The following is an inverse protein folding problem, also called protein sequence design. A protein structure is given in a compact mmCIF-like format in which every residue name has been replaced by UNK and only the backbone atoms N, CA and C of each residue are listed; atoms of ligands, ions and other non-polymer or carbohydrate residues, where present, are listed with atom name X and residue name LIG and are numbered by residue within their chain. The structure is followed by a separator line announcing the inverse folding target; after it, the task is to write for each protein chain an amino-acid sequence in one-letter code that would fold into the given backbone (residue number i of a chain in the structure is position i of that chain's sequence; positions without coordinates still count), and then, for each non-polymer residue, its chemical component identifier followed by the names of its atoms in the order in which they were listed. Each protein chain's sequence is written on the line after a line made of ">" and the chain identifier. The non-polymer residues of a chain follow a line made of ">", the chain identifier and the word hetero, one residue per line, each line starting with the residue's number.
data_IF_867329776635
#
_entry.id   IF_867329776635
#
_cell.length_a   1.000
_cell.length_b   1.000
_cell.length_c   1.000
_cell.angle_alpha   90.00
_cell.angle_beta   90.00
_cell.angle_gamma   90.00
#
_symmetry.space_group_name_H-M   'P 1'
#
loop_
_entity.id
_entity.type
_entity.pdbx_description
1 polymer ?
#
# COMPACT_ATOMS: atom_id res chain seq x y z
N UNK A 1 1.74 31.46 12.24
CA UNK A 1 0.59 31.05 12.03
C UNK A 1 1.55 29.18 10.59
N UNK A 2 1.62 27.84 11.32
CA UNK A 2 2.10 27.31 10.37
C UNK A 2 1.24 27.14 9.30
N UNK A 3 1.32 27.24 8.34
CA UNK A 3 0.89 26.54 6.84
C UNK A 3 0.26 25.18 6.57
N UNK A 4 -1.14 25.20 6.33
CA UNK A 4 -1.59 23.87 6.26
C UNK A 4 -0.64 22.99 5.72
N UNK A 5 -0.71 22.03 6.17
CA UNK A 5 0.45 20.48 5.45
C UNK A 5 -0.82 20.53 4.71
N UNK A 6 -0.29 20.51 3.01
CA UNK A 6 -0.90 19.56 2.21
C UNK A 6 -1.50 18.24 1.93
N UNK A 7 -2.49 17.81 2.09
CA UNK A 7 -2.93 16.69 2.15
C UNK A 7 -2.68 15.57 0.58
N UNK A 8 -1.32 15.07 0.95
CA UNK A 8 -0.63 14.03 -0.01
C UNK A 8 -1.55 13.09 0.33
N UNK A 9 -2.68 12.38 0.78
CA UNK A 9 -3.43 11.33 1.35
C UNK A 9 -3.77 11.03 -0.19
N UNK A 10 -4.23 11.75 -1.24
CA UNK A 10 -5.39 11.44 -2.07
C UNK A 10 -4.29 10.64 -3.62
N UNK A 11 -3.25 11.56 -3.14
CA UNK A 11 -1.86 11.20 -4.40
C UNK A 11 -1.38 9.97 -4.01
N UNK A 12 -0.95 9.68 -2.69
CA UNK A 12 -0.58 7.94 -1.95
C UNK A 12 -1.08 7.02 -2.47
N UNK A 13 -3.24 7.01 -2.31
CA UNK A 13 -3.86 6.25 -3.05
C UNK A 13 -3.75 5.56 -4.51
N UNK A 14 -3.57 7.03 -5.31
CA UNK A 14 -3.33 6.95 -6.66
C UNK A 14 -2.41 6.45 -6.99
N UNK A 15 -1.32 6.48 -6.41
CA UNK A 15 0.51 5.85 -6.63
C UNK A 15 0.69 4.37 -6.37
N UNK A 16 -0.09 4.08 -5.25
CA UNK A 16 -0.54 2.77 -5.01
C UNK A 16 -1.27 1.75 -6.40
N UNK A 17 -2.02 2.69 -6.82
CA UNK A 17 -2.84 1.90 -7.74
C UNK A 17 -2.33 1.94 -9.34
N UNK A 18 -1.81 2.95 -9.39
CA UNK A 18 -1.01 2.88 -10.86
C UNK A 18 0.16 1.80 -10.24
N UNK A 19 1.06 1.76 -9.44
CA UNK A 19 2.45 0.53 -9.05
C UNK A 19 1.48 -0.70 -9.57
N UNK A 20 0.40 -1.21 -8.60
CA UNK A 20 -0.13 -2.65 -8.63
C UNK A 20 -0.97 -2.44 -9.97
N UNK A 21 -1.52 -1.09 -10.71
CA UNK A 21 -1.86 -1.86 -12.31
C UNK A 21 -0.31 -1.90 -12.88
N UNK A 22 0.92 -1.57 -12.58
CA UNK A 22 2.06 -1.51 -13.91
C UNK A 22 2.58 -2.84 -13.59
N UNK A 23 2.59 -3.72 -12.57
CA UNK A 23 3.31 -4.45 -11.73
C UNK A 23 2.13 -6.01 -11.93
N UNK A 24 0.82 -5.57 -12.00
CA UNK A 24 0.24 -6.81 -12.25
C UNK A 24 -0.32 -6.90 -13.65
N UNK A 25 0.04 -5.71 -14.90
CA UNK A 25 0.66 -6.06 -16.15
C UNK A 25 1.69 -7.08 -16.89
N UNK A 26 3.02 -6.80 -15.83
CA UNK A 26 4.04 -7.54 -16.10
C UNK A 26 3.69 -8.88 -15.50
N UNK A 27 3.14 -8.77 -14.56
CA UNK A 27 2.72 -10.51 -13.82
C UNK A 27 2.15 -10.74 -14.97
N UNK A 28 0.60 -10.44 -15.83
CA UNK A 28 0.09 -11.13 -16.40
C UNK A 28 0.86 -11.21 -17.79
N UNK A 29 1.77 -10.13 -18.20
CA UNK A 29 2.62 -10.60 -19.27
C UNK A 29 3.47 -11.65 -19.01
N UNK A 30 4.41 -12.03 -18.14
CA UNK A 30 4.95 -12.98 -17.19
C UNK A 30 4.02 -14.72 -17.10
N UNK A 31 2.99 -14.04 -17.12
CA UNK A 31 2.04 -15.41 -16.80
C UNK A 31 1.78 -16.02 -18.27
N UNK A 32 1.34 -14.98 -19.44
CA UNK A 32 0.84 -15.62 -20.78
C UNK A 32 2.29 -16.40 -21.66
N UNK A 33 3.55 -15.47 -21.34
CA UNK A 33 5.09 -15.85 -22.00
C UNK A 33 5.11 -17.44 -21.31
N UNK A 34 4.76 -17.70 -20.36
CA UNK A 34 4.83 -19.03 -19.58
C UNK A 34 4.38 -19.68 -20.30
N UNK A 35 2.32 -20.05 -20.33
CA UNK A 35 1.90 -20.62 -20.88
C UNK A 35 2.14 -20.85 -22.20
N UNK A 36 2.79 -19.69 -23.03
CA UNK A 36 2.80 -19.65 -23.71
C UNK A 36 4.37 -20.93 -24.62
N UNK A 37 5.13 -20.83 -24.03
CA UNK A 37 6.32 -21.73 -23.64
C UNK A 37 5.80 -22.97 -23.08
N UNK A 38 5.29 -23.29 -22.38
CA UNK A 38 4.65 -24.78 -22.01
C UNK A 38 3.85 -25.34 -23.13
N UNK A 39 3.23 -24.70 -24.04
CA UNK A 39 2.05 -24.70 -25.24
C UNK A 39 3.16 -25.09 -26.49
N UNK A 40 4.38 -24.26 -26.81
CA UNK A 40 5.44 -24.63 -27.39
C UNK A 40 5.78 -26.02 -27.55
N UNK A 41 6.47 -25.79 -26.07
CA UNK A 41 7.43 -27.03 -25.61
C UNK A 41 6.47 -28.42 -25.95
N UNK A 42 5.09 -28.45 -25.33
CA UNK A 42 3.92 -29.49 -25.48
C UNK A 42 3.68 -30.17 -26.89
N UNK A 43 3.67 -28.85 -27.95
CA UNK A 43 3.15 -29.14 -29.06
C UNK A 43 4.47 -29.79 -30.26
N UNK A 44 5.59 -30.53 -30.32
CA UNK A 44 6.89 -30.26 -31.26
C UNK A 44 6.33 -31.95 -32.04
N UNK A 45 5.18 -32.75 -32.29
CA UNK A 45 4.62 -33.70 -32.67
C UNK A 45 3.65 -33.11 -33.36
N UNK A 46 3.17 -31.99 -33.77
CA UNK A 46 2.38 -31.35 -34.95
C UNK A 46 2.79 -30.43 -35.75
N UNK A 47 4.34 -29.89 -35.28
CA UNK A 47 4.21 -28.78 -36.89
C UNK A 47 6.27 -28.53 -36.99
N UNK A 48 6.72 -28.57 -37.88
CA UNK A 48 7.53 -28.42 -38.21
C UNK A 48 8.33 -27.27 -37.83
N UNK A 49 6.86 -26.08 -38.79
CA UNK A 49 6.72 -24.74 -38.50
C UNK A 49 5.99 -23.96 -37.43
N UNK A 50 6.67 -24.17 -35.87
CA UNK A 50 6.44 -23.55 -35.01
C UNK A 50 6.42 -22.08 -34.93
N UNK A 51 5.14 -21.24 -34.84
CA UNK A 51 5.43 -19.75 -35.18
C UNK A 51 5.65 -19.47 -33.53
N UNK A 52 5.45 -20.26 -32.29
CA UNK A 52 6.09 -19.65 -31.06
C UNK A 52 7.80 -19.93 -31.17
N UNK A 53 8.19 -20.54 -31.65
CA UNK A 53 9.71 -20.89 -31.91
C UNK A 53 10.39 -20.01 -32.63
N UNK A 54 9.81 -19.16 -33.76
CA UNK A 54 10.29 -17.97 -34.32
C UNK A 54 10.16 -16.57 -33.89
N UNK A 55 8.94 -16.59 -32.83
CA UNK A 55 8.76 -15.45 -32.10
C UNK A 55 9.82 -15.82 -30.48
N UNK A 56 10.26 -17.18 -30.28
CA UNK A 56 11.23 -16.72 -29.44
C UNK A 56 12.61 -16.55 -30.17
N UNK A 57 13.08 -17.10 -31.38
CA UNK A 57 14.03 -16.63 -32.09
C UNK A 57 14.43 -15.08 -32.57
N UNK A 58 13.04 -14.42 -32.56
CA UNK A 58 12.93 -12.79 -32.83
C UNK A 58 12.99 -11.91 -31.45
N UNK A 59 12.36 -12.40 -29.98
CA UNK A 59 12.82 -12.07 -29.22
C UNK A 59 14.02 -11.85 -28.50
N UNK A 60 14.80 -13.58 -28.93
CA UNK A 60 16.21 -13.30 -28.34
C UNK A 60 17.12 -12.47 -29.43
N UNK A 61 16.72 -11.99 -30.71
CA UNK A 61 17.25 -11.24 -31.65
C UNK A 61 16.71 -9.94 -30.90
N UNK A 62 16.11 -9.59 -30.50
CA UNK A 62 15.48 -8.35 -29.72
C UNK A 62 16.55 -7.86 -28.32
N UNK A 63 16.78 -8.84 -27.92
CA UNK A 63 17.67 -8.76 -26.76
C UNK A 63 19.24 -9.15 -27.00
N UNK A 64 19.05 -9.29 -28.34
CA UNK A 64 20.88 -9.31 -28.41
C UNK A 64 21.65 -10.74 -27.99
N UNK A 65 20.84 -11.74 -27.72
CA UNK A 65 21.49 -12.66 -27.01
C UNK A 65 21.23 -14.12 -28.42
N UNK A 66 22.88 -14.50 -28.31
CA UNK A 66 22.75 -15.63 -29.16
C UNK A 66 22.35 -16.57 -28.54
N UNK A 67 21.35 -17.16 -29.63
CA UNK A 67 20.72 -18.02 -29.05
C UNK A 67 18.56 -18.26 -29.79
N UNK A 68 18.10 -19.19 -28.58
CA UNK A 68 16.98 -19.07 -28.86
C UNK A 68 16.58 -19.03 -27.21
N UNK A 69 15.41 -18.22 -27.05
CA UNK A 69 14.64 -17.72 -25.18
C UNK A 69 13.57 -18.52 -24.80
N UNK A 70 13.65 -19.75 -23.96
CA UNK A 70 13.19 -20.29 -23.69
C UNK A 70 11.35 -19.32 -22.83
N UNK A 71 10.44 -19.24 -23.74
CA UNK A 71 9.34 -18.38 -23.11
C UNK A 71 8.93 -18.81 -21.62
N UNK A 72 9.45 -20.22 -21.40
CA UNK A 72 9.01 -21.01 -20.09
C UNK A 72 9.49 -20.46 -19.16
N UNK A 73 10.68 -20.57 -19.22
CA UNK A 73 11.96 -19.94 -18.48
C UNK A 73 11.63 -18.34 -18.64
N UNK A 74 11.38 -17.55 -19.38
CA UNK A 74 11.81 -16.45 -18.95
C UNK A 74 10.16 -15.80 -18.80
N UNK A 75 8.78 -15.94 -19.05
CA UNK A 75 7.76 -15.92 -18.60
C UNK A 75 7.99 -16.49 -16.96
N UNK A 76 8.45 -17.30 -16.71
CA UNK A 76 8.51 -18.01 -15.20
C UNK A 76 9.25 -16.90 -14.35
N UNK A 77 10.30 -16.37 -14.76
CA UNK A 77 11.27 -15.39 -13.84
C UNK A 77 10.47 -13.87 -13.95
N UNK A 78 9.64 -13.45 -15.22
CA UNK A 78 9.31 -11.89 -15.29
C UNK A 78 7.91 -12.49 -14.04
N UNK A 79 7.39 -13.37 -14.15
CA UNK A 79 5.95 -13.52 -13.00
C UNK A 79 6.47 -13.67 -11.89
N UNK A 80 7.70 -14.30 -11.24
CA UNK A 80 8.15 -14.79 -9.67
C UNK A 80 8.77 -13.03 -9.65
N UNK A 81 9.32 -12.43 -9.92
CA UNK A 81 9.78 -11.03 -9.99
C UNK A 81 8.61 -10.34 -9.85
N UNK A 82 8.12 -10.19 -10.73
CA UNK A 82 6.78 -9.20 -10.34
C UNK A 82 6.15 -9.42 -9.38
N UNK A 83 6.05 -10.89 -9.02
CA UNK A 83 5.08 -11.05 -7.82
C UNK A 83 6.10 -10.34 -6.60
N UNK A 84 7.10 -10.68 -6.59
CA UNK A 84 7.87 -10.31 -5.40
C UNK A 84 7.64 -8.51 -5.36
N UNK A 85 7.52 -7.91 -6.28
CA UNK A 85 7.05 -6.49 -6.40
C UNK A 85 5.99 -6.38 -5.92
N UNK A 86 4.78 -7.23 -6.47
CA UNK A 86 3.66 -6.60 -6.11
C UNK A 86 3.42 -6.66 -4.28
N UNK A 87 4.20 -8.13 -4.07
CA UNK A 87 4.35 -8.07 -2.65
C UNK A 87 5.02 -7.09 -1.55
N UNK A 88 6.20 -6.68 -2.21
CA UNK A 88 6.94 -5.29 -1.43
C UNK A 88 6.05 -4.03 -1.51
N UNK A 89 5.31 -3.72 -2.57
CA UNK A 89 4.26 -2.24 -2.86
C UNK A 89 3.39 -2.88 -1.48
N UNK A 90 2.38 -4.13 -1.92
CA UNK A 90 1.45 -4.24 -0.54
C UNK A 90 1.97 -3.70 1.10
N UNK A 91 2.83 -4.50 1.05
CA UNK A 91 3.62 -4.65 2.08
C UNK A 91 4.11 -3.10 2.66
N UNK A 92 4.46 -1.93 1.79
CA UNK A 92 4.87 -0.55 1.80
C UNK A 92 3.83 0.15 2.49
N UNK A 93 2.39 -0.18 1.16
CA UNK A 93 1.56 0.61 1.89
C UNK A 93 0.76 0.32 2.95
N UNK A 94 0.77 -0.85 2.59
CA UNK A 94 -0.09 -1.55 4.78
C UNK A 94 0.32 -1.35 5.56
N UNK A 95 2.22 -1.10 6.02
CA UNK A 95 2.37 -0.03 7.23
C UNK A 95 2.05 0.87 7.06
N UNK A 96 1.91 1.90 5.97
CA UNK A 96 1.67 3.40 6.16
C UNK A 96 -0.20 3.42 6.67
N UNK A 97 -1.09 2.72 5.93
CA UNK A 97 -2.11 2.66 6.33
C UNK A 97 -2.14 2.42 7.69
N UNK A 98 -1.97 1.31 8.36
CA UNK A 98 -1.99 1.23 9.90
C UNK A 98 -1.32 2.06 10.55
N UNK A 99 -0.40 2.90 10.25
CA UNK A 99 0.13 4.15 11.22
C UNK A 99 -0.91 5.13 10.88
N UNK A 100 -1.24 5.46 9.68
CA UNK A 100 -2.26 6.31 9.34
C UNK A 100 -3.72 6.25 10.08
N UNK A 101 -4.37 4.66 10.35
CA UNK A 101 -5.61 4.44 11.17
C UNK A 101 -5.29 4.48 12.33
N UNK A 102 -3.97 4.39 12.68
CA UNK A 102 -3.86 4.07 14.58
C UNK A 102 -3.55 5.71 14.96
N UNK A 103 -3.02 6.59 14.28
CA UNK A 103 -3.07 8.27 14.89
C UNK A 103 -4.68 8.61 14.56
N UNK A 104 -5.79 8.16 13.35
CA UNK A 104 -7.20 8.55 13.57
C UNK A 104 -7.60 8.27 14.64
N UNK A 105 -7.71 6.71 14.65
CA UNK A 105 -8.28 6.14 16.37
C UNK A 105 -8.01 6.94 17.70
N UNK A 106 -6.81 7.21 17.76
CA UNK A 106 -6.48 8.14 18.72
C UNK A 106 -6.95 9.64 18.88
N UNK A 107 -7.14 10.13 17.61
CA UNK A 107 -7.65 11.36 17.41
C UNK A 107 -9.08 11.27 17.63
N UNK A 108 -9.75 10.53 17.61
CA UNK A 108 -11.16 9.93 17.44
C UNK A 108 -11.33 10.07 19.13
N UNK A 109 -10.55 9.09 19.76
CA UNK A 109 -10.53 8.81 21.27
C UNK A 109 -10.11 9.94 22.04
N UNK A 110 -9.65 10.80 22.00
CA UNK A 110 -9.38 12.32 22.02
C UNK A 110 -10.24 13.06 22.27
N UNK A 111 -11.31 13.12 21.08
CA UNK A 111 -12.33 13.35 20.98
C UNK A 111 -13.30 13.28 21.52
N UNK A 112 -13.58 12.16 21.90
CA UNK A 112 -14.49 11.72 22.52
C UNK A 112 -14.45 12.06 24.13
N UNK A 113 -13.67 11.28 24.61
CA UNK A 113 -13.06 11.64 25.39
C UNK A 113 -13.17 12.93 25.99
N UNK A 114 -12.81 14.06 25.74
CA UNK A 114 -13.44 15.59 25.83
C UNK A 114 -15.17 15.78 25.78
N UNK A 115 -15.29 15.12 24.83
CA UNK A 115 -16.55 15.46 24.78
C UNK A 115 -17.79 14.68 25.59
N UNK A 116 -17.24 13.90 26.10
CA UNK A 116 -17.60 12.88 27.32
C UNK A 116 -17.28 13.22 28.91
N UNK A 117 -16.19 14.30 28.79
CA UNK A 117 -16.02 14.78 30.10
C UNK A 117 -16.82 15.89 30.50
N UNK A 118 -18.36 15.67 31.16
CA UNK A 118 -19.14 16.73 31.66
C UNK A 118 -18.57 18.23 31.72
N UNK A 119 -18.70 19.23 31.36
CA UNK A 119 -17.83 20.48 31.84
C UNK A 119 -17.49 20.36 33.20
N UNK A 120 -16.49 21.59 33.17
CA UNK A 120 -15.43 21.66 34.49
C UNK A 120 -16.28 22.06 35.52
N UNK A 121 -16.33 21.67 36.43
CA UNK A 121 -17.39 22.29 37.61
C UNK A 121 -16.23 23.47 38.10
N UNK A 122 -17.11 25.07 37.42
CA UNK A 122 -16.00 26.25 37.71
C UNK A 122 -15.49 25.71 39.23
N UNK A 123 -14.66 26.50 39.36
CA UNK A 123 -13.84 26.45 40.71
C UNK A 123 -14.32 27.08 41.86
N UNK A 124 -14.64 26.33 42.76
CA UNK A 124 -15.41 26.46 43.79
C UNK A 124 -14.78 27.48 44.82
N UNK A 125 -15.39 29.14 44.50
CA UNK A 125 -14.53 30.12 44.59
C UNK A 125 -14.87 29.76 46.57
N UNK A 126 -14.20 29.92 47.11
CA UNK A 126 -14.28 29.45 48.84
C UNK A 126 -14.59 30.49 49.59
N UNK A 127 -16.00 30.15 49.61
CA UNK A 127 -16.73 31.18 51.11
C UNK A 127 -16.27 31.30 52.07
N UNK A 128 -15.13 32.09 52.17
CA UNK A 128 -14.42 32.29 53.46
C UNK A 128 -15.84 33.11 54.49
N UNK A 129 -16.55 32.01 55.17
CA UNK A 129 -17.84 32.50 56.21
C UNK A 129 -16.98 33.32 57.25
N UNK A 130 -16.90 34.26 56.82
CA UNK A 130 -16.75 35.52 58.52
C UNK A 130 -18.05 34.98 59.58
N UNK A 131 -17.88 34.44 60.55
CA UNK A 131 -18.43 34.30 61.69
C UNK A 131 -17.07 34.41 63.17
N UNK A 132 -16.44 35.46 63.10
CA UNK A 132 -16.38 35.37 65.23
C UNK A 132 -17.28 37.00 65.38
N UNK A 133 -18.41 36.62 65.83
CA UNK A 133 -19.50 37.15 66.73
C UNK A 133 -18.39 38.16 68.03
N UNK A 134 -18.66 39.29 68.10
CA UNK A 134 -19.21 39.82 68.65
C UNK A 134 -19.01 39.39 70.56
N UNK A 135 -17.59 39.69 70.70
CA UNK A 135 -17.29 39.54 72.21
C UNK A 135 -16.21 40.96 72.52
N UNK A 136 -16.86 42.19 72.98
CA UNK A 136 -16.10 43.12 73.69
C UNK A 136 -16.74 44.55 73.71
N UNK A 137 -17.54 44.72 73.97
CA UNK A 137 -18.14 46.15 74.92
C UNK A 137 -18.21 46.01 76.18
N UNK A 138 -17.40 46.23 77.15
CA UNK A 138 -17.32 46.40 78.55
C UNK A 138 -15.92 47.06 78.76
#
# INVERSE_FOLDING_TARGET
>A
MAAPKKNNAKAYKRNEIILLSVFGAIWLLGFVLAILGMVAYNLPKLTENNPLYAAQKGFASFLGINGVVDFRILGTVIFLVATIFIIIVLRHYANKYDAIKSKKERRKQMVQDFLSTPSYPAPAVKQEKTAEDTKKAE
#
